data_IF_149818859052
#
_entry.id   IF_149818859052
#
_cell.length_a   1.000
_cell.length_b   1.000
_cell.length_c   1.000
_cell.angle_alpha   90.00
_cell.angle_beta   90.00
_cell.angle_gamma   90.00
#
_symmetry.space_group_name_H-M   'P 1'
#
loop_
_entity.id
_entity.type
_entity.pdbx_description
1 polymer ?
#
# COMPACT_ATOMS: atom_id res chain seq x y z
N UNK A 1 27.20 10.23 -23.33
CA UNK A 1 26.95 9.95 -21.88
C UNK A 1 25.66 10.59 -21.35
N UNK A 2 24.32 10.38 -21.55
CA UNK A 2 23.62 11.10 -21.06
C UNK A 2 21.75 11.13 -21.02
N UNK A 3 21.62 9.99 -21.68
CA UNK A 3 20.22 9.72 -21.73
C UNK A 3 19.52 8.93 -20.97
N UNK A 4 20.32 7.65 -20.48
CA UNK A 4 19.52 6.46 -19.59
C UNK A 4 19.48 6.89 -17.93
N UNK A 5 20.20 7.92 -16.90
CA UNK A 5 19.95 7.93 -16.05
C UNK A 5 18.91 8.71 -15.66
N UNK A 6 18.14 9.41 -16.47
CA UNK A 6 16.59 9.98 -16.45
C UNK A 6 15.13 9.06 -16.21
N UNK A 7 15.58 7.79 -17.27
CA UNK A 7 14.77 7.05 -17.38
C UNK A 7 14.74 6.01 -16.45
N UNK A 8 16.00 6.19 -15.77
CA UNK A 8 16.32 5.17 -14.13
C UNK A 8 16.06 5.99 -13.11
N UNK A 9 15.80 7.03 -12.86
CA UNK A 9 15.63 7.87 -11.63
C UNK A 9 13.81 8.04 -12.07
N UNK A 10 12.99 7.98 -13.28
CA UNK A 10 11.77 7.80 -12.96
C UNK A 10 11.41 6.44 -13.11
N UNK A 11 12.08 5.82 -13.51
CA UNK A 11 11.63 3.95 -12.68
C UNK A 11 12.06 3.94 -11.12
N UNK A 12 13.14 3.99 -10.75
CA UNK A 12 12.97 4.15 -9.18
C UNK A 12 12.20 5.11 -8.64
N UNK A 13 11.70 5.92 -8.91
CA UNK A 13 10.81 6.95 -8.05
C UNK A 13 9.01 6.28 -8.43
N UNK A 14 8.94 5.70 -10.09
CA UNK A 14 8.09 5.03 -9.69
C UNK A 14 7.93 3.85 -8.69
N UNK A 15 9.07 2.95 -8.83
CA UNK A 15 8.63 1.61 -8.20
C UNK A 15 8.85 2.00 -6.39
N UNK A 16 9.12 3.10 -6.26
CA UNK A 16 9.19 3.65 -4.48
C UNK A 16 8.10 4.20 -4.08
N UNK A 17 7.38 4.98 -5.16
CA UNK A 17 5.60 5.66 -4.92
C UNK A 17 4.57 4.81 -5.12
N UNK A 18 4.98 3.54 -5.61
CA UNK A 18 4.04 2.70 -5.30
C UNK A 18 3.31 2.06 -4.32
N UNK A 19 4.10 2.05 -3.10
CA UNK A 19 4.14 1.51 -1.55
C UNK A 19 2.93 2.67 -1.10
N UNK A 20 3.64 3.74 -0.63
CA UNK A 20 2.32 4.77 -0.26
C UNK A 20 1.05 4.66 -1.40
N UNK A 21 0.85 4.97 -2.58
CA UNK A 21 -0.22 4.18 -3.25
C UNK A 21 -0.64 3.05 -2.97
N UNK A 22 -0.56 1.90 -2.78
CA UNK A 22 -1.02 1.28 -2.38
C UNK A 22 -1.51 1.06 -0.96
N UNK A 23 -1.51 2.16 -0.07
CA UNK A 23 -1.72 1.90 1.25
C UNK A 23 -2.59 2.83 1.41
N UNK A 24 -2.95 4.30 0.44
CA UNK A 24 -3.77 5.16 0.19
C UNK A 24 -5.20 4.01 -0.52
N UNK A 25 -4.82 3.10 -1.42
CA UNK A 25 -5.67 2.39 -2.31
C UNK A 25 -6.26 1.28 -1.09
N UNK A 26 -5.92 0.65 -0.06
CA UNK A 26 -6.36 0.22 0.45
C UNK A 26 -6.90 0.58 1.38
N UNK A 27 -6.77 1.53 2.26
CA UNK A 27 -7.66 2.35 3.10
C UNK A 27 -8.67 3.03 2.22
N UNK A 28 -8.90 3.70 1.14
CA UNK A 28 -9.79 3.91 0.35
C UNK A 28 -10.77 2.62 -0.17
N UNK A 29 -10.28 1.70 -0.37
CA UNK A 29 -11.63 0.26 -0.91
C UNK A 29 -12.01 -0.09 0.68
N UNK A 30 -11.09 -0.22 1.78
CA UNK A 30 -11.92 -0.73 3.36
C UNK A 30 -12.84 0.93 3.74
N UNK A 31 -12.52 1.83 3.83
CA UNK A 31 -14.00 2.84 3.89
C UNK A 31 -14.74 2.83 2.46
N UNK A 32 -14.96 2.52 1.09
CA UNK A 32 -15.66 2.61 0.55
C UNK A 32 -16.51 1.53 0.88
N UNK A 33 -16.55 0.21 0.95
CA UNK A 33 -16.80 -1.30 1.46
C UNK A 33 -17.97 -0.81 2.99
N UNK A 34 -16.90 -0.28 3.78
CA UNK A 34 -17.18 -0.23 5.31
C UNK A 34 -18.49 0.81 5.07
N UNK A 35 -18.78 2.00 4.76
CA UNK A 35 -19.61 3.16 4.44
C UNK A 35 -20.79 2.25 3.31
N UNK A 36 -20.41 1.41 2.29
CA UNK A 36 -21.36 0.88 1.78
C UNK A 36 -22.26 -0.17 2.76
N UNK A 37 -21.65 -0.65 3.39
CA UNK A 37 -22.14 -1.95 4.47
C UNK A 37 -22.68 -1.08 6.00
N UNK A 38 -22.38 -0.19 6.15
CA UNK A 38 -23.30 0.10 7.10
C UNK A 38 -24.44 1.67 6.84
N UNK A 39 -24.23 1.45 5.18
CA UNK A 39 -25.70 2.04 4.67
C UNK A 39 -26.58 1.39 4.48
N UNK A 40 -26.19 -0.07 4.45
CA UNK A 40 -26.96 -1.74 4.00
C UNK A 40 -27.64 -1.87 5.39
N UNK A 41 -27.00 -2.13 6.57
CA UNK A 41 -27.37 -2.51 7.91
C UNK A 41 -27.90 -1.35 8.74
N UNK A 42 -27.75 0.53 8.30
CA UNK A 42 -28.12 0.71 9.46
C UNK A 42 -26.93 1.29 10.39
N UNK A 43 -25.72 0.69 11.00
CA UNK A 43 -24.91 0.90 12.01
C UNK A 43 -23.95 1.79 11.43
N UNK A 44 -24.20 3.12 10.91
CA UNK A 44 -23.00 3.44 10.91
C UNK A 44 -23.00 4.49 11.98
N UNK A 45 -21.22 4.39 12.54
CA UNK A 45 -20.33 4.62 11.89
C UNK A 45 -19.29 2.91 11.99
N UNK A 46 -20.23 2.05 12.51
CA UNK A 46 -19.30 1.07 13.44
C UNK A 46 -18.76 0.26 12.03
N UNK A 47 -18.99 -0.58 11.04
CA UNK A 47 -18.63 -1.35 10.21
C UNK A 47 -17.72 -0.37 9.20
N UNK A 48 -18.03 0.66 9.14
CA UNK A 48 -16.99 1.66 8.29
C UNK A 48 -15.36 1.94 9.30
N UNK A 49 -15.57 1.98 10.34
CA UNK A 49 -13.99 2.04 11.54
C UNK A 49 -13.53 0.48 11.02
N UNK A 50 -14.20 -0.41 11.59
CA UNK A 50 -13.73 -1.84 11.53
C UNK A 50 -13.21 -1.73 9.86
N UNK A 51 -13.70 -1.68 8.94
CA UNK A 51 -12.96 -2.08 7.68
C UNK A 51 -12.05 -0.80 7.03
N UNK A 52 -12.33 0.16 7.84
CA UNK A 52 -11.09 1.40 7.67
C UNK A 52 -9.74 1.18 8.20
N UNK A 53 -9.95 0.40 9.15
CA UNK A 53 -8.99 0.07 10.47
C UNK A 53 -8.46 -1.34 9.83
N UNK A 54 -9.06 -2.03 9.15
CA UNK A 54 -8.55 -3.05 8.30
C UNK A 54 -8.02 -2.98 7.01
N UNK A 55 -8.50 -2.13 6.26
CA UNK A 55 -7.50 -1.40 4.76
C UNK A 55 -6.48 -0.73 5.25
N UNK A 56 -6.09 -0.36 6.31
CA UNK A 56 -4.87 0.44 7.24
C UNK A 56 -4.11 -0.78 7.36
N UNK A 57 -4.30 -1.57 8.23
CA UNK A 57 -3.59 -2.97 8.67
C UNK A 57 -3.30 -3.68 7.31
N UNK A 58 -3.99 -4.15 6.38
CA UNK A 58 -3.46 -4.87 4.94
C UNK A 58 -2.67 -3.78 4.23
N UNK A 59 -2.74 -2.55 4.02
CA UNK A 59 -2.04 -1.59 3.57
C UNK A 59 -0.88 -1.59 4.19
N UNK A 60 -0.52 -1.39 5.15
CA UNK A 60 0.95 -1.60 5.90
C UNK A 60 1.53 -2.94 6.18
N UNK A 61 0.59 -4.39 5.86
CA UNK A 61 1.21 -5.40 5.79
C UNK A 61 1.64 -5.94 4.25
N UNK A 62 1.42 -4.78 3.78
CA UNK A 62 1.85 -4.66 2.32
C UNK A 62 3.04 -3.75 2.37
N UNK A 63 3.15 -2.69 3.17
CA UNK A 63 4.38 -2.06 2.86
C UNK A 63 5.73 -3.05 3.98
N UNK A 64 5.12 -3.37 5.08
CA UNK A 64 6.46 -4.53 5.56
C UNK A 64 7.09 -5.99 4.99
N UNK A 65 5.52 -6.01 3.78
CA UNK A 65 6.21 -7.27 2.80
C UNK A 65 7.12 -6.67 1.95
N UNK A 66 6.62 -5.94 1.40
CA UNK A 66 7.89 -5.50 0.63
C UNK A 66 9.31 -4.98 1.24
N UNK A 67 9.48 -4.32 2.64
CA UNK A 67 10.50 -3.83 3.08
C UNK A 67 11.52 -5.08 3.06
N UNK A 68 10.71 -6.06 3.89
CA UNK A 68 11.48 -7.29 4.19
C UNK A 68 11.99 -7.90 3.17
N UNK A 69 11.45 -7.70 1.44
CA UNK A 69 11.72 -8.52 0.85
C UNK A 69 13.25 -7.88 0.34
N UNK A 70 13.13 -6.30 0.13
CA UNK A 70 14.17 -5.65 -0.13
C UNK A 70 15.72 -6.24 0.94
N UNK A 71 15.32 -6.63 2.37
CA UNK A 71 16.07 -6.38 3.28
C UNK A 71 16.83 -8.28 2.91
N UNK A 72 16.24 -9.15 2.52
CA UNK A 72 16.67 -10.01 1.53
C UNK A 72 16.89 -10.46 0.41
N UNK A 73 16.57 -9.31 -0.12
CA UNK A 73 17.29 -9.47 -1.88
C UNK A 73 19.23 -8.65 -1.76
N UNK A 74 19.17 -7.71 -0.78
CA UNK A 74 20.26 -7.64 -0.21
C UNK A 74 21.34 -8.62 0.31
N UNK A 75 20.80 -9.30 1.00
CA UNK A 75 21.08 -9.95 1.96
C UNK A 75 22.24 -11.39 0.95
N UNK A 76 21.53 -11.76 0.04
CA UNK A 76 21.73 -12.47 -1.28
C UNK A 76 22.74 -11.95 -2.51
N UNK A 77 23.36 -11.02 -2.38
CA UNK A 77 23.81 -10.07 -3.23
C UNK A 77 25.45 -10.20 -2.83
N UNK A 78 25.65 -10.44 -1.63
CA UNK A 78 27.27 -10.58 -0.62
C UNK A 78 27.14 -12.04 0.28
N UNK A 79 26.44 -13.27 -1.14
CA UNK A 79 27.24 -14.35 -1.23
C UNK A 79 27.42 -14.63 -2.43
#
# INVERSE_FOLDING_TARGET
MGKNSKKELWRQLLDASAIPLNLVAATFVGFAIGYGLDKLFGTSPYLTIIFFILGIIAGFRELFRYARRMEREDDKKDK
#
